data_IF_770114362310
#
_entry.id   IF_770114362310
#
_cell.length_a   1.000
_cell.length_b   1.000
_cell.length_c   1.000
_cell.angle_alpha   90.00
_cell.angle_beta   90.00
_cell.angle_gamma   90.00
#
_symmetry.space_group_name_H-M   'P 1'
#
loop_
_entity.id
_entity.type
_entity.pdbx_description
1 polymer ?
#
# COMPACT_ATOMS: atom_id res chain seq x y z
N UNK A 1 22.37 -13.31 -8.84
CA UNK A 1 21.67 -13.22 -7.34
C UNK A 1 20.34 -11.96 -7.39
N UNK A 2 19.56 -12.09 -7.40
CA UNK A 2 18.20 -10.92 -7.18
C UNK A 2 18.41 -10.43 -5.85
N UNK A 3 18.56 -8.75 -6.55
CA UNK A 3 19.00 -8.23 -4.96
C UNK A 3 17.46 -8.48 -4.10
N UNK A 4 17.40 -8.24 -2.94
CA UNK A 4 16.47 -8.71 -2.02
C UNK A 4 16.16 -7.01 -2.11
N UNK A 5 14.99 -7.14 -2.40
CA UNK A 5 14.26 -5.40 -2.09
C UNK A 5 14.40 -5.66 -0.64
N UNK A 6 14.96 -4.49 0.09
CA UNK A 6 14.70 -4.57 1.14
C UNK A 6 13.75 -3.26 1.74
N UNK A 7 12.27 -3.86 2.07
CA UNK A 7 11.28 -2.81 2.33
C UNK A 7 11.51 -2.01 3.90
N UNK A 8 11.12 -0.94 3.90
CA UNK A 8 11.24 0.02 5.60
C UNK A 8 10.18 1.06 4.73
N UNK A 9 10.16 1.45 6.44
CA UNK A 9 8.92 2.81 6.10
C UNK A 9 9.29 3.52 7.09
N UNK A 10 8.42 5.29 6.98
CA UNK A 10 8.68 5.48 8.01
C UNK A 10 7.53 5.46 8.84
N UNK A 11 8.07 5.63 10.58
CA UNK A 11 6.76 5.85 11.73
C UNK A 11 6.12 7.01 11.68
N UNK A 12 4.55 7.39 11.36
CA UNK A 12 4.26 8.79 11.32
C UNK A 12 3.82 9.25 12.94
N UNK A 13 4.20 8.29 13.54
CA UNK A 13 4.26 8.95 15.21
C UNK A 13 5.45 9.40 15.65
N UNK A 14 6.81 8.82 14.89
CA UNK A 14 7.89 9.52 15.44
C UNK A 14 9.11 9.46 14.43
N UNK A 15 8.30 9.47 13.55
CA UNK A 15 9.36 9.77 12.27
C UNK A 15 10.61 8.51 11.95
N UNK A 16 10.67 7.79 12.81
CA UNK A 16 11.68 6.90 12.69
C UNK A 16 11.51 6.33 11.59
N UNK A 17 12.66 5.47 10.93
CA UNK A 17 12.30 4.79 9.53
C UNK A 17 13.40 3.35 10.28
N UNK A 18 11.74 2.26 9.87
CA UNK A 18 11.83 0.93 10.83
C UNK A 18 11.49 -0.23 9.07
N UNK A 19 11.82 -1.24 9.23
CA UNK A 19 11.86 -2.31 8.04
C UNK A 19 10.52 -2.90 8.33
N UNK A 20 10.10 -3.51 7.47
CA UNK A 20 8.51 -3.84 7.31
C UNK A 20 8.52 -5.27 8.37
N UNK A 21 9.30 -5.99 8.86
CA UNK A 21 9.34 -7.22 10.07
C UNK A 21 8.59 -6.40 11.16
N UNK A 22 9.75 -5.18 11.75
CA UNK A 22 9.67 -4.78 12.90
C UNK A 22 8.58 -3.69 12.76
N UNK A 23 7.82 -3.18 11.66
CA UNK A 23 6.93 -1.62 11.92
C UNK A 23 5.64 -2.31 12.66
N UNK A 24 5.00 -3.10 12.65
CA UNK A 24 4.13 -3.26 13.82
C UNK A 24 4.20 -3.38 14.88
N UNK A 25 5.22 -3.96 15.05
CA UNK A 25 5.57 -4.20 16.97
C UNK A 25 6.01 -2.68 17.08
N UNK A 26 7.01 -1.69 16.58
CA UNK A 26 7.06 -0.66 16.55
C UNK A 26 6.17 0.54 17.03
N UNK A 27 4.94 0.23 15.87
CA UNK A 27 4.02 1.39 15.90
C UNK A 27 2.63 0.51 17.46
N UNK A 28 2.93 -0.68 17.54
CA UNK A 28 1.83 -1.12 18.81
C UNK A 28 2.69 -0.31 19.77
N UNK A 29 3.94 0.14 20.77
CA UNK A 29 4.48 0.77 21.43
C UNK A 29 3.90 2.27 21.64
N UNK A 30 3.31 2.79 20.33
CA UNK A 30 3.08 4.17 20.30
C UNK A 30 1.28 4.19 20.47
N UNK A 31 1.01 2.87 19.89
CA UNK A 31 -0.63 2.62 20.56
C UNK A 31 -0.85 2.35 21.98
N UNK A 32 -0.29 1.60 22.16
CA UNK A 32 0.24 1.25 23.81
C UNK A 32 0.06 2.67 24.57
N UNK A 33 1.09 2.85 24.26
CA UNK A 33 1.23 4.36 25.13
C UNK A 33 0.00 5.58 24.88
N UNK A 34 -0.46 5.37 24.15
CA UNK A 34 -1.52 6.80 23.63
C UNK A 34 -2.62 6.08 24.39
N UNK A 35 -3.05 4.82 24.44
CA UNK A 35 -4.46 4.21 25.13
C UNK A 35 -4.08 4.61 27.04
N UNK A 36 -2.85 4.40 27.37
CA UNK A 36 -2.76 4.47 28.85
C UNK A 36 -3.04 5.83 28.90
N UNK A 37 -2.24 6.74 27.95
CA UNK A 37 -2.62 8.29 28.45
C UNK A 37 -3.98 8.72 28.37
N UNK A 38 -4.81 8.13 27.63
CA UNK A 38 -5.91 8.26 27.67
C UNK A 38 -7.13 7.16 28.23
N UNK A 39 -7.15 6.79 29.44
CA UNK A 39 -7.84 5.53 30.08
C UNK A 39 -9.62 5.76 30.13
N UNK A 40 -10.23 7.21 29.69
CA UNK A 40 -11.55 6.99 29.34
C UNK A 40 -11.88 7.12 28.09
N UNK A 41 -11.07 6.46 27.18
CA UNK A 41 -11.32 6.71 25.69
C UNK A 41 -12.11 5.21 25.30
N UNK A 42 -13.14 5.64 24.52
CA UNK A 42 -14.39 4.42 24.60
C UNK A 42 -14.25 4.11 22.86
N UNK A 43 -13.92 4.73 22.11
CA UNK A 43 -13.32 4.17 20.84
C UNK A 43 -12.78 3.05 21.05
N UNK A 44 -13.13 2.07 20.25
CA UNK A 44 -12.20 1.06 19.57
C UNK A 44 -11.76 0.79 18.28
N UNK A 45 -10.01 0.56 18.09
CA UNK A 45 -9.73 0.52 16.67
C UNK A 45 -8.94 -0.24 16.54
N UNK A 46 -8.38 -0.98 15.53
CA UNK A 46 -7.88 -1.88 15.01
C UNK A 46 -6.80 -1.23 14.36
N UNK A 47 -5.25 -1.79 14.79
CA UNK A 47 -4.05 -1.79 13.90
C UNK A 47 -4.09 -3.05 12.85
N UNK A 48 -4.24 -2.05 12.16
CA UNK A 48 -3.80 -3.18 10.13
C UNK A 48 -2.82 -3.33 10.02
N UNK A 49 -2.13 -4.07 9.14
CA UNK A 49 -1.23 -4.35 8.66
C UNK A 49 -1.62 -4.75 7.17
N UNK A 50 -1.01 -4.25 6.00
CA UNK A 50 -1.36 -4.14 4.80
C UNK A 50 -0.46 -4.47 3.62
N UNK A 51 -0.29 -5.62 2.98
CA UNK A 51 0.70 -6.06 2.16
C UNK A 51 0.47 -6.58 0.57
N UNK A 52 0.99 -5.97 -0.23
CA UNK A 52 1.02 -6.67 -1.74
C UNK A 52 2.43 -6.11 -2.15
N UNK A 53 3.00 -8.25 -2.75
CA UNK A 53 4.07 -8.05 -3.17
C UNK A 53 5.42 -7.23 -1.61
N UNK A 54 6.26 -6.58 -1.98
CA UNK A 54 6.92 -5.81 -0.97
C UNK A 54 6.39 -4.42 -0.61
N UNK A 55 5.65 -4.12 -0.85
CA UNK A 55 5.03 -2.93 -0.19
C UNK A 55 4.14 -3.18 1.10
N UNK A 56 4.01 -2.23 1.46
CA UNK A 56 3.12 -2.15 2.90
C UNK A 56 2.76 -1.08 3.75
N UNK A 57 1.49 -1.13 3.98
CA UNK A 57 0.96 -0.19 5.21
C UNK A 57 0.99 -0.55 6.16
N UNK A 58 0.96 0.52 7.62
CA UNK A 58 0.05 0.01 8.43
C UNK A 58 -1.19 1.36 8.50
N UNK A 59 -2.20 0.77 8.92
CA UNK A 59 -3.56 1.90 9.16
C UNK A 59 -3.87 1.36 10.66
N UNK A 60 -4.38 1.81 11.33
CA UNK A 60 -5.32 2.32 12.42
C UNK A 60 -7.10 2.32 11.69
N UNK A 61 -7.84 1.64 11.52
CA UNK A 61 -9.33 2.02 11.26
C UNK A 61 -10.10 2.18 12.32
N UNK A 62 -11.05 2.53 12.78
CA UNK A 62 -12.05 3.31 13.96
C UNK A 62 -12.96 1.84 13.44
N UNK A 63 -13.53 1.41 14.69
CA UNK A 63 -13.81 0.08 14.71
C UNK A 63 -15.97 0.41 14.12
N UNK A 64 -16.25 1.27 14.26
CA UNK A 64 -17.29 2.14 13.82
C UNK A 64 -17.28 2.48 12.27
N UNK A 65 -16.28 2.60 11.81
CA UNK A 65 -16.27 2.45 10.14
C UNK A 65 -16.13 1.01 9.65
N UNK A 66 -16.72 1.41 8.36
CA UNK A 66 -16.94 0.17 7.56
C UNK A 66 -16.26 -0.12 6.75
N UNK A 67 -15.99 -1.31 6.13
CA UNK A 67 -14.76 -1.63 4.78
C UNK A 67 -14.57 -0.96 3.55
N UNK A 68 -16.23 -0.39 3.13
CA UNK A 68 -16.12 0.90 2.53
C UNK A 68 -14.95 2.02 2.51
N UNK A 69 -14.83 2.35 3.81
CA UNK A 69 -13.82 3.38 4.30
C UNK A 69 -12.27 2.93 3.55
N UNK A 70 -11.86 1.53 4.25
CA UNK A 70 -10.90 0.94 3.47
C UNK A 70 -10.89 1.02 2.39
N UNK A 71 -11.71 0.43 1.48
CA UNK A 71 -11.57 0.27 -0.01
C UNK A 71 -11.34 1.43 -0.44
N UNK A 72 -12.13 2.71 0.00
CA UNK A 72 -11.82 4.26 -0.85
C UNK A 72 -9.85 4.31 -0.19
N UNK A 73 -9.96 4.36 1.12
CA UNK A 73 -8.38 4.36 1.51
C UNK A 73 -7.80 3.87 0.28
N UNK A 74 -7.76 2.52 0.33
CA UNK A 74 -6.51 1.55 -0.88
C UNK A 74 -6.91 2.16 -1.92
N UNK A 75 -8.33 2.60 -2.47
CA UNK A 75 -8.17 3.23 -3.97
C UNK A 75 -7.24 4.50 -3.99
N UNK A 76 -7.79 5.17 -3.28
CA UNK A 76 -6.66 6.55 -3.26
C UNK A 76 -5.27 6.68 -2.61
N UNK A 77 -4.57 5.52 -2.47
CA UNK A 77 -2.98 5.35 -1.58
C UNK A 77 -2.76 4.37 -2.99
N UNK A 78 -3.18 3.35 -3.45
CA UNK A 78 -3.04 2.60 -4.33
C UNK A 78 -3.24 1.95 -5.63
N UNK A 79 -4.62 2.25 -5.78
CA UNK A 79 -5.28 1.31 -6.78
C UNK A 79 -6.12 1.74 -7.40
N UNK A 80 -6.52 3.20 -6.97
CA UNK A 80 -7.48 3.80 -8.19
C UNK A 80 -7.20 4.00 -9.62
N UNK A 81 -7.76 3.10 -10.53
CA UNK A 81 -7.20 4.18 -12.11
C UNK A 81 -8.03 4.13 -12.73
N UNK A 82 -9.45 3.36 -12.90
CA UNK A 82 -10.69 3.84 -13.98
C UNK A 82 -12.02 2.69 -13.54
N UNK A 83 -12.23 2.84 -11.82
CA UNK A 83 -13.14 2.65 -11.34
C UNK A 83 -13.34 1.20 -11.11
N UNK A 84 -12.46 -0.01 -10.96
CA UNK A 84 -12.87 -1.04 -11.31
C UNK A 84 -13.38 -1.65 -10.09
N UNK A 85 -13.70 -2.80 -10.04
CA UNK A 85 -15.06 -3.89 -8.83
C UNK A 85 -13.46 -3.98 -7.93
N UNK A 86 -13.67 -4.03 -6.49
CA UNK A 86 -12.71 -4.57 -5.27
C UNK A 86 -14.27 -5.49 -4.56
N UNK A 87 -13.25 -6.11 -4.16
CA UNK A 87 -13.44 -7.39 -3.04
C UNK A 87 -12.95 -8.15 -1.74
N UNK A 88 -13.38 -7.56 -0.54
CA UNK A 88 -13.13 -7.85 0.81
C UNK A 88 -13.26 -9.91 1.03
N UNK A 89 -12.34 -10.22 1.05
CA UNK A 89 -13.13 -11.42 1.59
C UNK A 89 -12.26 -12.27 2.97
N UNK A 90 -12.80 -12.42 3.41
CA UNK A 90 -12.60 -13.56 5.01
C UNK A 90 -12.77 -14.97 4.98
N UNK A 91 -11.80 -16.07 5.10
CA UNK A 91 -11.57 -17.41 4.82
C UNK A 91 -12.09 -18.03 3.04
N UNK A 92 -12.35 -16.91 2.28
CA UNK A 92 -12.92 -17.40 1.08
C UNK A 92 -14.33 -16.83 0.63
N UNK A 93 -14.90 -16.15 2.00
CA UNK A 93 -16.25 -15.67 1.53
C UNK A 93 -16.04 -14.49 1.51
N UNK A 94 -17.08 -13.65 0.97
CA UNK A 94 -17.23 -11.99 0.56
C UNK A 94 -17.40 -11.55 1.78
N UNK A 95 -16.55 -10.63 2.16
CA UNK A 95 -17.20 -9.57 3.12
C UNK A 95 -17.93 -8.15 2.29
N UNK A 96 -19.08 -7.72 2.55
CA UNK A 96 -19.71 -6.83 2.50
C UNK A 96 -19.07 -5.48 2.89
N UNK A 97 -19.18 -4.50 1.66
CA UNK A 97 -18.41 -3.01 2.34
C UNK A 97 -19.19 -2.20 3.11
N UNK A 98 -20.71 -2.69 3.37
CA UNK A 98 -21.11 -2.08 4.57
C UNK A 98 -20.85 -2.28 6.30
N UNK A 99 -20.56 -3.94 6.00
CA UNK A 99 -19.75 -4.35 7.46
C UNK A 99 -18.80 -3.27 8.09
N UNK A 100 -19.31 -3.11 9.53
CA UNK A 100 -18.46 -2.29 10.61
C UNK A 100 -17.34 -3.36 10.39
N UNK A 101 -16.43 -2.51 11.38
CA UNK A 101 -14.84 -2.91 11.40
C UNK A 101 -15.06 -4.43 12.96
N UNK A 102 -15.81 -3.46 13.77
CA UNK A 102 -15.98 -4.04 15.35
C UNK A 102 -16.80 -5.39 14.98
N UNK A 103 -17.88 -5.94 13.95
CA UNK A 103 -18.54 -6.58 14.11
C UNK A 103 -17.54 -7.80 13.17
N UNK A 104 -16.83 -7.69 12.90
CA UNK A 104 -15.28 -8.37 11.76
C UNK A 104 -14.55 -8.83 12.64
N UNK A 105 -13.54 -7.91 12.68
CA UNK A 105 -12.00 -8.01 13.06
C UNK A 105 -12.16 -8.15 14.73
N UNK A 106 -11.33 -8.92 14.33
CA UNK A 106 -10.42 -9.73 16.15
C UNK A 106 -8.94 -9.77 15.92
N UNK A 107 -8.11 -9.56 16.22
CA UNK A 107 -6.40 -9.16 16.67
C UNK A 107 -6.52 -10.62 16.12
N UNK A 108 -5.15 -11.09 15.06
CA UNK A 108 -4.58 -11.96 14.38
C UNK A 108 -5.09 -12.36 13.43
N UNK A 109 -6.52 -11.97 13.10
CA UNK A 109 -7.55 -12.48 12.15
C UNK A 109 -6.57 -11.95 10.37
N UNK A 110 -6.77 -12.51 9.38
CA UNK A 110 -6.73 -12.64 8.41
C UNK A 110 -7.69 -12.22 7.24
N UNK A 111 -7.44 -11.15 6.37
CA UNK A 111 -7.98 -10.84 5.10
C UNK A 111 -7.57 -10.89 3.66
N UNK A 112 -8.08 -10.71 2.78
CA UNK A 112 -7.48 -10.70 1.10
C UNK A 112 -8.40 -10.09 0.36
N UNK A 113 -7.93 -8.91 -0.24
CA UNK A 113 -8.52 -7.72 -0.53
C UNK A 113 -7.90 -7.85 -2.28
N UNK A 114 -9.29 -7.59 -3.32
CA UNK A 114 -8.79 -8.05 -4.63
C UNK A 114 -9.45 -6.48 -5.47
N UNK A 115 -8.54 -5.88 -5.88
CA UNK A 115 -8.91 -4.84 -6.87
C UNK A 115 -8.91 -5.45 -8.53
N UNK A 116 -9.55 -5.09 -9.26
CA UNK A 116 -9.95 -5.42 -10.68
C UNK A 116 -10.15 -6.56 -10.81
N UNK A 117 -10.78 -7.12 -11.03
CA UNK A 117 -10.96 -8.48 -11.33
C UNK A 117 -10.47 -8.97 -12.58
N UNK A 118 -10.14 -8.28 -13.30
CA UNK A 118 -9.71 -8.45 -14.96
C UNK A 118 -8.23 -8.53 -14.93
N UNK A 119 -7.73 -7.91 -14.36
CA UNK A 119 -5.87 -7.39 -13.60
C UNK A 119 -5.93 -7.69 -12.55
N UNK A 120 -5.94 -8.77 -11.97
CA UNK A 120 -6.50 -8.56 -10.11
C UNK A 120 -5.04 -8.20 -9.64
N UNK A 121 -5.10 -7.63 -8.60
CA UNK A 121 -4.39 -6.44 -7.63
C UNK A 121 -5.26 -6.93 -6.52
N UNK A 122 -3.88 -8.41 -5.89
CA UNK A 122 -3.55 -9.13 -4.64
C UNK A 122 -3.25 -8.30 -3.17
N UNK A 123 -4.33 -8.16 -2.48
CA UNK A 123 -3.53 -7.78 -1.02
C UNK A 123 -3.87 -8.21 0.19
N UNK A 124 -2.80 -8.42 1.00
CA UNK A 124 -3.51 -9.36 2.53
C UNK A 124 -3.14 -8.67 3.42
N UNK A 125 -4.19 -8.54 4.11
CA UNK A 125 -4.86 -7.76 5.46
C UNK A 125 -4.03 -8.65 6.60
N UNK A 126 -3.89 -8.30 7.53
CA UNK A 126 -3.80 -8.97 9.27
C UNK A 126 -3.92 -7.80 10.04
N UNK A 127 -5.18 -8.19 10.88
CA UNK A 127 -5.17 -7.38 12.42
C UNK A 127 -3.94 -7.66 13.36
N UNK A 128 -3.21 -6.76 13.57
CA UNK A 128 -2.20 -7.28 14.36
C UNK A 128 -2.83 -6.75 15.85
N UNK A 129 -3.40 -6.02 16.22
CA UNK A 129 -4.42 -5.54 17.43
C UNK A 129 -5.26 -4.45 17.88
N UNK A 130 -6.13 -4.86 18.68
CA UNK A 130 -6.86 -3.31 18.76
C UNK A 130 -6.82 -2.67 20.07
N UNK A 131 -7.17 -1.06 20.33
CA UNK A 131 -6.71 -0.65 21.57
C UNK A 131 -8.16 0.16 21.32
N UNK A 132 -7.94 1.42 22.90
CA UNK A 132 -9.13 1.95 22.86
C UNK A 132 -8.66 3.52 22.72
N UNK A 133 -8.93 3.97 21.91
CA UNK A 133 -7.86 5.23 20.98
C UNK A 133 -9.13 6.44 20.80
N UNK A 134 -9.68 7.35 20.93
CA UNK A 134 -10.71 8.24 20.34
C UNK A 134 -9.69 8.86 19.18
N UNK A 135 -10.39 8.12 17.96
CA UNK A 135 -9.66 8.84 16.65
C UNK A 135 -10.71 9.53 15.92
N UNK A 136 -10.28 10.24 15.47
CA UNK A 136 -11.09 11.29 14.16
C UNK A 136 -11.27 10.42 12.96
N UNK A 137 -10.58 10.48 12.60
CA UNK A 137 -10.42 9.78 11.14
C UNK A 137 -11.08 8.23 10.88
N UNK A 138 -11.59 7.77 10.12
CA UNK A 138 -12.13 6.20 9.48
C UNK A 138 -10.52 5.34 9.46
N UNK A 139 -9.96 5.86 8.76
CA UNK A 139 -8.83 5.07 8.42
C UNK A 139 -7.59 6.05 8.38
N UNK A 140 -6.91 6.35 9.36
CA UNK A 140 -5.48 6.70 9.28
C UNK A 140 -4.21 5.74 9.34
N UNK A 141 -3.32 6.42 8.00
CA UNK A 141 -2.05 5.82 7.90
C UNK A 141 -1.57 6.14 9.01
N UNK A 142 -0.66 5.01 9.69
CA UNK A 142 0.53 4.55 10.51
C UNK A 142 1.82 4.92 10.23
N UNK A 143 1.77 3.87 8.56
CA UNK A 143 3.53 3.76 7.80
C UNK A 143 2.98 3.45 6.94
N UNK A 144 3.85 3.65 5.56
CA UNK A 144 3.96 3.06 4.57
C UNK A 144 5.45 3.01 4.28
N UNK A 145 6.08 1.93 3.02
CA UNK A 145 7.15 1.45 2.77
C UNK A 145 7.84 2.98 2.04
N UNK A 146 8.75 3.17 1.94
CA UNK A 146 9.38 3.85 1.16
C UNK A 146 9.65 3.65 -0.13
N UNK A 147 9.59 4.35 -1.34
CA UNK A 147 10.00 3.78 -2.62
C UNK A 147 11.03 2.85 -3.42
N UNK A 148 10.42 1.54 -3.98
CA UNK A 148 11.43 0.54 -3.79
C UNK A 148 12.67 0.72 -4.65
N UNK A 149 13.76 0.83 -4.31
CA UNK A 149 14.86 0.87 -5.48
C UNK A 149 15.11 -0.22 -6.57
N UNK A 150 14.21 0.18 -7.25
CA UNK A 150 14.08 -1.12 -8.77
C UNK A 150 14.95 -0.99 -9.93
N UNK A 151 15.80 -2.00 -9.86
CA UNK A 151 17.10 -1.64 -10.29
C UNK A 151 16.35 -1.60 -12.42
N UNK A 152 16.54 -0.85 -12.85
CA UNK A 152 16.53 -1.28 -14.68
C UNK A 152 17.12 -2.14 -15.18
N UNK A 153 16.23 -3.30 -15.83
CA UNK A 153 16.50 -4.09 -16.29
C UNK A 153 17.12 -4.37 -17.13
N UNK A 154 17.62 -3.21 -18.15
CA UNK A 154 18.23 -3.43 -19.10
C UNK A 154 19.83 -3.48 -18.58
N UNK A 155 20.02 -2.19 -17.49
CA UNK A 155 21.47 -2.01 -17.39
C UNK A 155 22.40 -2.66 -15.60
N UNK A 156 20.77 -2.81 -15.22
CA UNK A 156 21.27 -3.41 -13.57
C UNK A 156 22.15 -2.46 -12.81
N UNK A 157 21.92 -1.31 -13.31
CA UNK A 157 22.75 -0.01 -12.42
C UNK A 157 21.78 1.03 -11.61
N UNK A 158 21.35 1.61 -12.87
CA UNK A 158 20.28 2.89 -12.33
C UNK A 158 19.14 2.31 -11.46
N UNK A 159 18.44 2.95 -10.97
CA UNK A 159 17.16 2.98 -10.66
C UNK A 159 16.32 2.97 -11.83
N UNK A 160 15.35 2.19 -11.47
CA UNK A 160 14.00 2.61 -12.79
C UNK A 160 12.78 3.58 -12.37
N UNK A 161 13.11 4.38 -13.60
CA UNK A 161 12.15 5.49 -13.86
C UNK A 161 10.67 5.56 -14.49
N UNK A 162 10.70 4.91 -15.40
CA UNK A 162 9.32 3.90 -16.10
C UNK A 162 9.42 2.37 -16.30
N UNK A 163 8.07 2.64 -16.48
CA UNK A 163 8.17 0.51 -17.03
C UNK A 163 7.13 0.69 -17.97
N UNK A 164 7.61 -0.16 -19.36
CA UNK A 164 7.09 -1.08 -20.43
C UNK A 164 5.82 -1.77 -20.03
N UNK A 165 4.61 -1.30 -20.23
CA UNK A 165 3.43 -2.14 -19.50
C UNK A 165 3.15 -3.32 -20.29
N UNK A 166 4.38 -3.52 -21.66
CA UNK A 166 4.03 -4.97 -22.24
C UNK A 166 5.34 -5.55 -21.90
N UNK A 167 6.41 -5.67 -21.82
CA UNK A 167 7.50 -6.02 -21.42
C UNK A 167 7.77 -6.82 -19.93
N UNK A 168 6.63 -5.51 -18.76
CA UNK A 168 7.12 -6.29 -17.65
C UNK A 168 6.49 -7.65 -17.09
N UNK A 169 5.44 -8.04 -17.96
CA UNK A 169 4.65 -9.81 -17.70
C UNK A 169 5.75 -10.10 -18.11
N UNK A 170 7.18 -10.18 -18.90
CA UNK A 170 8.08 -10.86 -19.40
C UNK A 170 9.43 -11.12 -18.56
N UNK A 171 9.44 -10.22 -17.31
CA UNK A 171 10.14 -9.84 -16.50
C UNK A 171 11.01 -8.99 -16.34
N UNK A 172 11.31 -8.28 -17.58
CA UNK A 172 11.85 -7.20 -18.05
C UNK A 172 11.32 -6.01 -18.35
N UNK A 173 11.19 -4.76 -18.21
CA UNK A 173 9.90 -3.79 -17.95
C UNK A 173 10.14 -2.16 -17.44
N UNK A 174 11.56 -2.69 -16.62
CA UNK A 174 12.21 -1.46 -15.98
C UNK A 174 12.98 -0.69 -16.10
N UNK A 175 12.69 0.81 -16.40
CA UNK A 175 14.40 1.19 -17.27
C UNK A 175 14.51 2.25 -16.60
N UNK A 176 15.77 2.71 -16.46
CA UNK A 176 16.26 4.20 -15.94
C UNK A 176 16.22 4.86 -17.31
N UNK A 177 16.01 6.21 -17.47
CA UNK A 177 15.74 7.19 -17.92
C UNK A 177 17.00 7.34 -19.12
N UNK A 178 18.19 6.95 -18.90
CA UNK A 178 18.83 6.29 -20.21
C UNK A 178 18.35 5.27 -21.48
N UNK A 179 18.24 4.59 -20.55
CA UNK A 179 17.38 3.04 -21.24
C UNK A 179 16.18 3.03 -21.39
N UNK A 180 15.23 3.79 -20.69
CA UNK A 180 14.04 4.69 -21.40
C UNK A 180 13.76 4.67 -22.59
N UNK A 181 15.23 6.12 -23.06
CA UNK A 181 15.02 6.53 -24.25
C UNK A 181 15.71 5.58 -25.36
N UNK A 182 16.64 5.08 -25.15
CA UNK A 182 16.68 3.47 -26.26
C UNK A 182 15.72 2.55 -26.69
N UNK A 183 14.56 2.43 -25.10
CA UNK A 183 13.50 1.31 -25.66
C UNK A 183 12.72 2.23 -26.44
N UNK A 184 12.31 3.68 -26.28
CA UNK A 184 11.46 3.93 -27.27
C UNK A 184 11.76 3.92 -28.64
N UNK A 185 13.12 4.09 -28.83
CA UNK A 185 13.53 3.91 -30.63
C UNK A 185 13.20 2.14 -30.69
N UNK A 186 13.47 1.06 -29.73
CA UNK A 186 13.19 -0.04 -29.80
C UNK A 186 11.61 -0.28 -29.98
N UNK A 187 10.78 -0.47 -29.44
CA UNK A 187 9.03 -0.36 -29.19
C UNK A 187 8.57 0.60 -29.20
N UNK A 188 7.50 0.16 -30.50
CA UNK A 188 6.37 1.08 -30.82
C UNK A 188 5.63 1.47 -29.77
N UNK A 189 4.98 0.10 -29.25
CA UNK A 189 4.06 0.24 -28.37
C UNK A 189 4.80 0.98 -26.54
N UNK A 190 5.80 1.39 -26.55
CA UNK A 190 6.23 1.97 -25.42
C UNK A 190 6.67 3.57 -25.98
N UNK A 191 6.56 3.73 -26.98
CA UNK A 191 6.61 5.36 -27.51
C UNK A 191 5.41 5.68 -28.07
N UNK A 192 4.41 5.10 -27.94
CA UNK A 192 3.06 5.67 -28.33
C UNK A 192 1.92 5.30 -26.67
N UNK A 193 2.20 4.56 -26.44
CA UNK A 193 1.09 4.13 -25.07
C UNK A 193 1.34 3.34 -24.06
N UNK A 194 2.79 2.40 -23.63
CA UNK A 194 3.05 1.51 -23.02
C UNK A 194 4.04 2.36 -21.80
N UNK A 195 4.21 3.20 -21.99
CA UNK A 195 5.47 3.50 -21.06
C UNK A 195 4.62 4.62 -19.71
N UNK A 196 4.64 3.93 -18.55
CA UNK A 196 4.60 4.50 -17.60
C UNK A 196 5.46 4.27 -16.07
N UNK A 197 4.97 5.48 -15.64
CA UNK A 197 6.19 6.06 -14.41
C UNK A 197 6.28 4.52 -13.71
N UNK A 198 7.38 4.49 -12.62
CA UNK A 198 7.65 3.68 -11.78
C UNK A 198 6.73 4.81 -10.19
N UNK A 199 5.80 4.19 -9.53
CA UNK A 199 5.21 4.71 -8.70
C UNK A 199 5.30 3.54 -7.41
N UNK A 200 5.01 4.24 -5.91
CA UNK A 200 5.13 3.21 -5.05
C UNK A 200 4.12 2.90 -4.46
N UNK A 201 3.15 1.80 -5.58
CA UNK A 201 2.14 0.92 -5.80
C UNK A 201 1.94 -0.08 -6.26
N UNK A 202 1.32 -1.44 -5.64
CA UNK A 202 1.29 -2.31 -5.94
C UNK A 202 0.72 -2.33 -7.49
N UNK A 203 0.32 -1.76 -7.86
CA UNK A 203 -0.90 -1.57 -9.34
C UNK A 203 0.16 -0.68 -10.43
N UNK A 204 1.40 -0.40 -10.03
CA UNK A 204 2.57 -0.16 -11.16
C UNK A 204 2.63 -0.91 -12.46
N UNK A 205 2.71 0.11 -13.89
CA UNK A 205 2.53 -0.84 -15.04
C UNK A 205 1.29 -1.11 -15.08
N UNK A 206 0.25 -1.33 -14.71
CA UNK A 206 -0.99 -2.52 -15.04
C UNK A 206 -2.32 -0.90 -15.36
N UNK A 207 -2.80 -1.37 -16.11
CA UNK A 207 -4.53 -0.65 -16.70
C UNK A 207 -3.78 1.49 -16.47
N UNK A 208 -2.79 1.62 -17.27
CA UNK A 208 -2.01 3.24 -17.36
C UNK A 208 -2.08 3.51 -16.07
N UNK A 209 -2.09 2.63 -14.86
CA UNK A 209 -1.93 3.39 -13.63
C UNK A 209 -1.09 4.36 -13.09
N UNK A 210 -1.37 5.53 -12.63
CA UNK A 210 -0.12 6.74 -12.78
C UNK A 210 0.32 7.12 -11.48
N UNK A 211 -0.29 5.99 -10.19
CA UNK A 211 -0.31 6.88 -8.93
C UNK A 211 -1.24 7.07 -8.39
N UNK A 212 -1.36 6.90 -7.01
CA UNK A 212 -2.08 7.27 -6.06
C UNK A 212 -2.55 8.91 -6.15
N UNK A 213 -4.00 9.31 -5.32
CA UNK A 213 -4.20 10.40 -5.11
C UNK A 213 -3.59 10.90 -3.86
N UNK A 214 -3.32 10.09 -2.91
CA UNK A 214 -2.21 10.07 -1.88
C UNK A 214 -1.05 9.59 -2.00
N UNK A 215 -0.18 10.31 -2.35
CA UNK A 215 1.02 10.40 -2.78
C UNK A 215 1.79 10.83 -1.03
N UNK A 216 2.76 10.10 -0.45
CA UNK A 216 3.06 10.69 0.70
C UNK A 216 3.92 11.51 0.56
N UNK A 217 4.84 11.14 -0.53
CA UNK A 217 6.42 11.74 -0.70
C UNK A 217 5.92 13.18 -1.58
N UNK A 218 5.06 13.26 -2.64
CA UNK A 218 5.10 14.12 -3.38
C UNK A 218 3.96 15.47 -2.11
N UNK A 219 2.93 14.38 -1.56
CA UNK A 219 2.12 15.77 -0.72
C UNK A 219 2.78 16.27 0.80
N UNK A 220 4.05 15.41 0.76
CA UNK A 220 4.36 15.72 2.32
C UNK A 220 4.01 15.04 3.70
N UNK A 221 2.88 14.47 3.44
CA UNK A 221 2.05 13.67 4.18
C UNK A 221 2.36 13.23 5.30
N UNK A 222 4.01 13.08 5.29
CA UNK A 222 4.69 12.32 6.47
C UNK A 222 5.15 13.49 7.26
N UNK A 223 4.51 14.43 7.64
CA UNK A 223 4.17 15.27 8.70
C UNK A 223 3.85 14.59 10.10
N UNK A 224 5.41 14.57 10.76
CA UNK A 224 4.61 13.92 12.09
C UNK A 224 4.05 14.69 13.26
N UNK A 225 2.78 14.09 13.61
CA UNK A 225 1.42 14.65 14.17
C UNK A 225 1.71 14.36 15.95
#
# INVERSE_FOLDING_TARGET
>A
MVNKLVSAGKCLYCGSMVTQRSMGTHLKKHLLQQENENPTAQGTVFQVYIRAAEMFLHVLVKGEASFKHLDAFLRKIWMECCGHLSQFYLHGSKVGLTRKFDQVLVPGLKLEYEYDFGSTTLVSLQVMGSYKINQKENVLLLSRNEPLEILCSSCNKNVATAICSVHIYEGEGFYCEACAARHEEECEDFADYASMPVVNSPRMGTCAYMGGAIDTERDGVYVAR
#
